data_IF_605741138970
#
_entry.id   IF_605741138970
#
_cell.length_a   1.000
_cell.length_b   1.000
_cell.length_c   1.000
_cell.angle_alpha   90.00
_cell.angle_beta   90.00
_cell.angle_gamma   90.00
#
_symmetry.space_group_name_H-M   'P 1'
#
loop_
_entity.id
_entity.type
_entity.pdbx_description
1 polymer ?
#
# COMPACT_ATOMS: atom_id res chain seq x y z
N UNK A 1 -22.29 -0.95 -35.69
CA UNK A 1 -21.53 0.26 -34.54
C UNK A 1 -22.59 -0.03 -33.32
N UNK A 2 -21.44 -1.37 -32.29
CA UNK A 2 -22.11 -1.75 -30.69
C UNK A 2 -21.80 -0.95 -30.51
N UNK A 3 -22.84 -0.79 -29.28
CA UNK A 3 -22.72 0.32 -27.98
C UNK A 3 -21.53 -0.23 -27.20
N UNK A 4 -20.73 0.72 -26.89
CA UNK A 4 -19.38 0.19 -25.66
C UNK A 4 -20.13 -0.26 -24.50
N UNK A 5 -19.88 -1.48 -24.21
CA UNK A 5 -20.49 -1.77 -22.84
C UNK A 5 -20.54 -0.92 -21.71
N UNK A 6 -21.58 -0.89 -20.87
CA UNK A 6 -21.88 0.15 -19.71
C UNK A 6 -20.61 -0.21 -18.88
N UNK A 7 -19.79 0.84 -18.76
CA UNK A 7 -18.55 0.74 -17.69
C UNK A 7 -19.49 0.25 -16.43
N UNK A 8 -19.01 -1.12 -16.41
CA UNK A 8 -18.93 -1.70 -14.46
C UNK A 8 -19.02 -0.88 -13.77
N UNK A 9 -19.65 -0.13 -12.57
CA UNK A 9 -19.47 0.67 -11.30
C UNK A 9 -18.22 -0.61 -10.70
N UNK A 10 -17.26 0.29 -10.94
CA UNK A 10 -15.88 -0.77 -9.93
C UNK A 10 -16.69 -0.31 -8.10
N UNK A 11 -16.77 -1.49 -8.04
CA UNK A 11 -16.95 -1.58 -6.54
C UNK A 11 -14.99 -1.44 -5.76
N UNK A 12 -15.57 -0.42 -4.44
CA UNK A 12 -14.40 0.40 -4.70
C UNK A 12 -14.41 0.08 -2.55
N UNK A 13 -13.42 0.14 -1.73
CA UNK A 13 -14.15 -0.02 -0.34
C UNK A 13 -13.57 1.09 0.13
N UNK A 14 -14.83 1.28 0.88
CA UNK A 14 -15.13 3.06 1.93
C UNK A 14 -13.71 2.60 2.98
N UNK A 15 -13.65 3.72 3.32
CA UNK A 15 -12.57 3.84 4.24
C UNK A 15 -12.19 3.13 5.61
N UNK A 16 -13.89 2.60 5.95
CA UNK A 16 -13.75 1.70 7.25
C UNK A 16 -13.81 -0.03 6.92
N UNK A 17 -13.89 -0.02 5.83
CA UNK A 17 -13.64 -1.64 5.12
C UNK A 17 -11.57 -1.63 4.81
N UNK A 18 -11.44 -0.52 4.14
CA UNK A 18 -9.89 -0.26 4.13
C UNK A 18 -9.26 -0.07 5.48
N UNK A 19 -9.66 0.61 6.41
CA UNK A 19 -8.89 0.16 8.06
C UNK A 19 -9.29 -0.80 8.16
N UNK A 20 -10.47 -1.82 7.86
CA UNK A 20 -10.38 -3.14 8.71
C UNK A 20 -9.85 -4.34 7.94
N UNK A 21 -9.75 -4.39 6.66
CA UNK A 21 -8.47 -5.02 5.79
C UNK A 21 -6.97 -4.62 6.49
N UNK A 22 -6.56 -3.56 6.78
CA UNK A 22 -5.08 -3.10 6.76
C UNK A 22 -5.17 -3.69 8.25
N UNK A 23 -6.20 -3.32 9.38
CA UNK A 23 -5.77 -3.87 10.68
C UNK A 23 -5.80 -5.98 10.93
N UNK A 24 -6.42 -6.27 9.88
CA UNK A 24 -6.28 -7.67 10.13
C UNK A 24 -5.20 -7.82 9.26
N UNK A 25 -5.08 -7.83 8.13
CA UNK A 25 -3.45 -7.96 7.64
C UNK A 25 -2.23 -7.55 8.74
N UNK A 26 -2.73 -6.56 9.68
CA UNK A 26 -1.18 -6.33 10.32
C UNK A 26 -1.35 -7.64 11.57
N UNK A 27 -2.36 -7.79 12.22
CA UNK A 27 -2.52 -8.56 13.21
C UNK A 27 -2.16 -10.22 12.89
N UNK A 28 -2.81 -10.28 12.32
CA UNK A 28 -2.82 -11.66 11.49
C UNK A 28 -1.86 -12.35 10.69
N UNK A 29 -1.02 -11.43 10.01
CA UNK A 29 0.11 -12.06 8.97
C UNK A 29 1.20 -11.47 9.53
N UNK A 30 1.33 -9.34 9.45
CA UNK A 30 2.42 -8.92 9.78
C UNK A 30 3.37 -8.94 9.03
N UNK A 31 3.18 -9.43 7.78
CA UNK A 31 4.47 -9.43 6.84
C UNK A 31 4.10 -8.71 5.40
N UNK A 32 5.48 -8.51 4.93
CA UNK A 32 5.64 -7.98 3.52
C UNK A 32 4.54 -7.57 2.65
N UNK A 33 3.48 -8.11 2.38
CA UNK A 33 2.41 -8.11 1.79
C UNK A 33 0.97 -7.24 2.72
N UNK A 34 1.04 -6.81 4.40
CA UNK A 34 0.61 -6.10 5.09
C UNK A 34 1.16 -4.79 4.44
N UNK A 35 2.53 -4.91 4.55
CA UNK A 35 3.39 -3.63 4.65
C UNK A 35 2.86 -3.28 3.65
N UNK A 36 2.86 -3.86 2.30
CA UNK A 36 2.67 -3.34 0.86
C UNK A 36 1.10 -2.71 0.52
N UNK A 37 0.51 -3.55 1.47
CA UNK A 37 -1.29 -3.19 1.12
C UNK A 37 -1.01 -1.54 1.61
N UNK A 38 -0.50 -1.35 3.31
CA UNK A 38 -0.58 -0.02 3.68
C UNK A 38 0.02 0.68 2.35
N UNK A 39 1.01 0.65 1.99
CA UNK A 39 1.50 1.25 1.00
C UNK A 39 0.58 1.85 -0.14
N UNK A 40 0.59 1.22 -0.41
CA UNK A 40 -0.54 1.12 -1.88
C UNK A 40 -1.87 2.53 -1.37
N UNK A 41 -2.59 1.73 -0.10
CA UNK A 41 -3.69 2.37 -0.19
C UNK A 41 -3.10 3.49 0.52
N UNK A 42 -2.08 3.83 1.51
CA UNK A 42 -1.92 5.41 1.84
C UNK A 42 -1.26 6.56 1.34
N UNK A 43 -0.58 5.81 0.14
CA UNK A 43 -0.10 6.47 -1.20
C UNK A 43 -0.83 6.55 -2.58
N UNK A 44 -1.25 5.31 -2.75
CA UNK A 44 -1.89 5.58 -4.32
C UNK A 44 -0.85 5.43 -5.26
N UNK A 45 0.13 4.86 -5.24
CA UNK A 45 1.00 4.50 -6.20
C UNK A 45 0.68 2.93 -6.93
N UNK A 46 0.99 3.03 -8.34
CA UNK A 46 0.33 2.15 -8.71
C UNK A 46 1.36 0.61 -8.47
N UNK A 47 1.02 -0.35 -8.49
CA UNK A 47 1.45 -1.59 -7.75
C UNK A 47 2.62 -2.00 -8.34
N UNK A 48 3.17 -1.56 -9.73
CA UNK A 48 4.53 -1.80 -10.63
C UNK A 48 5.10 -0.77 -10.30
N UNK A 49 5.33 0.51 -9.83
CA UNK A 49 5.66 1.57 -8.91
C UNK A 49 6.31 0.99 -7.55
N UNK A 50 5.08 0.56 -6.76
CA UNK A 50 5.36 -0.01 -5.10
C UNK A 50 6.12 -1.16 -5.23
N UNK A 51 5.74 -2.25 -6.31
CA UNK A 51 6.83 -3.16 -6.23
C UNK A 51 8.25 -3.02 -6.97
N UNK A 52 8.62 -2.11 -7.49
CA UNK A 52 9.94 -1.28 -8.16
C UNK A 52 10.44 -0.83 -7.35
N UNK A 53 9.72 -0.26 -5.76
CA UNK A 53 10.76 0.68 -4.97
C UNK A 53 11.87 0.18 -4.65
N UNK A 54 12.68 1.17 -4.50
CA UNK A 54 14.05 0.84 -3.44
C UNK A 54 14.39 1.32 -2.78
N UNK A 55 15.04 1.23 -1.70
CA UNK A 55 15.47 1.16 -0.70
C UNK A 55 16.03 2.86 -0.72
N UNK A 56 16.81 2.52 -1.34
CA UNK A 56 17.85 4.25 -1.92
C UNK A 56 16.57 5.36 -2.26
N UNK A 57 15.33 4.89 -2.49
CA UNK A 57 14.35 5.80 -2.95
C UNK A 57 13.27 5.73 -1.73
N UNK A 58 13.63 5.04 -0.94
CA UNK A 58 12.65 5.76 0.44
C UNK A 58 13.88 6.77 1.64
N UNK A 59 13.07 7.82 1.92
CA UNK A 59 13.70 8.76 2.46
C UNK A 59 13.20 8.99 4.39
N UNK A 60 13.03 7.52 4.41
CA UNK A 60 12.17 7.81 6.09
C UNK A 60 11.96 9.12 7.00
N UNK A 61 13.11 9.70 7.45
CA UNK A 61 13.82 11.13 8.09
C UNK A 61 12.75 12.12 7.58
N UNK A 62 12.74 12.30 6.34
CA UNK A 62 11.74 13.47 5.34
C UNK A 62 10.60 12.91 5.34
N UNK A 63 10.12 11.75 5.63
CA UNK A 63 8.84 11.23 5.00
C UNK A 63 8.34 11.25 3.78
N UNK A 64 9.00 10.90 3.25
CA UNK A 64 9.19 10.86 1.53
C UNK A 64 9.58 9.90 0.89
N UNK A 65 8.77 9.22 -0.51
CA UNK A 65 10.14 8.76 -1.61
C UNK A 65 9.63 9.06 -2.67
N UNK A 66 10.66 8.33 -3.33
CA UNK A 66 10.66 8.71 -4.98
C UNK A 66 10.50 7.98 -5.87
N UNK A 67 9.13 8.44 -6.71
CA UNK A 67 9.02 7.07 -7.73
C UNK A 67 9.61 7.08 -8.94
N UNK A 68 10.71 6.64 -9.33
CA UNK A 68 11.88 5.90 -9.92
C UNK A 68 11.03 4.83 -10.68
N UNK A 69 11.20 3.53 -10.73
CA UNK A 69 10.77 2.66 -10.97
C UNK A 69 9.45 2.35 -11.50
N UNK A 70 9.12 0.98 -12.51
CA UNK A 70 7.76 0.40 -12.89
C UNK A 70 7.82 -1.07 -12.79
N UNK A 71 7.91 -1.43 -12.35
CA UNK A 71 7.49 -3.14 -12.51
C UNK A 71 6.60 -3.45 -12.95
N UNK A 72 6.89 -3.96 -14.52
CA UNK A 72 5.48 -4.61 -15.37
C UNK A 72 6.37 -5.92 -15.97
N UNK A 73 4.90 -6.38 -16.38
CA UNK A 73 5.23 -8.02 -16.54
C UNK A 73 5.13 -7.99 -18.13
N UNK A 74 6.51 -8.46 -19.08
CA UNK A 74 7.21 -9.02 -20.34
C UNK A 74 6.58 -10.09 -20.70
N UNK A 75 5.82 -10.44 -21.90
CA UNK A 75 5.72 -11.87 -22.42
C UNK A 75 5.56 -12.57 -21.24
N UNK A 76 4.65 -13.16 -20.89
CA UNK A 76 3.65 -14.40 -20.28
C UNK A 76 4.95 -14.69 -18.71
N UNK A 77 4.84 -13.56 -17.55
CA UNK A 77 4.66 -13.67 -16.15
C UNK A 77 5.94 -13.21 -15.33
N UNK A 78 7.06 -12.75 -16.23
CA UNK A 78 8.72 -12.31 -15.81
C UNK A 78 8.50 -11.10 -15.74
N UNK A 79 8.69 -11.19 -14.52
CA UNK A 79 8.78 -9.30 -13.78
C UNK A 79 9.82 -8.59 -14.46
N UNK A 80 9.71 -7.69 -15.15
CA UNK A 80 10.59 -6.41 -15.92
C UNK A 80 10.53 -5.16 -15.73
N UNK A 81 11.54 -5.21 -14.50
CA UNK A 81 12.05 -4.10 -14.03
C UNK A 81 12.38 -3.04 -14.96
N UNK A 82 11.44 -1.50 -15.04
CA UNK A 82 11.81 -1.16 -16.53
C UNK A 82 12.70 0.36 -16.05
N UNK A 83 13.02 1.25 -16.76
CA UNK A 83 14.15 2.11 -16.52
C UNK A 83 13.31 3.06 -15.43
N UNK A 84 14.48 3.67 -14.74
CA UNK A 84 14.46 4.86 -13.51
C UNK A 84 13.45 6.12 -14.79
N UNK A 85 12.69 6.64 -14.48
CA UNK A 85 11.98 7.81 -15.07
C UNK A 85 12.76 9.04 -15.28
N UNK A 86 13.28 9.67 -16.00
CA UNK A 86 14.18 10.67 -16.55
C UNK A 86 13.95 11.86 -15.19
N UNK A 87 12.62 12.45 -15.20
CA UNK A 87 12.20 13.48 -14.05
C UNK A 87 11.49 12.59 -12.53
N UNK A 88 12.41 12.02 -12.14
CA UNK A 88 11.89 11.14 -10.57
C UNK A 88 11.71 12.59 -9.80
N UNK A 89 12.39 13.61 -9.68
CA UNK A 89 12.17 14.61 -8.69
C UNK A 89 10.69 15.57 -9.19
N UNK A 90 10.37 15.09 -10.01
CA UNK A 90 8.83 15.43 -10.19
C UNK A 90 8.01 13.88 -9.65
N UNK A 91 8.61 12.97 -8.80
CA UNK A 91 7.49 11.80 -8.88
C UNK A 91 7.83 12.07 -7.15
N UNK A 92 8.40 12.98 -6.39
CA UNK A 92 8.06 12.77 -5.09
C UNK A 92 7.02 12.50 -3.94
N UNK A 93 6.69 11.60 -3.41
CA UNK A 93 5.57 11.09 -3.09
C UNK A 93 5.51 11.40 -1.25
N UNK A 94 5.07 12.45 -0.55
CA UNK A 94 5.12 12.56 1.27
C UNK A 94 4.22 11.39 1.77
N UNK A 95 4.84 10.72 3.05
CA UNK A 95 4.12 9.35 3.10
C UNK A 95 3.63 10.24 4.62
N UNK A 96 2.18 9.44 4.96
CA UNK A 96 1.56 9.78 6.27
C UNK A 96 2.24 8.73 6.90
N UNK A 97 2.06 8.95 8.71
CA UNK A 97 2.49 8.44 9.84
C UNK A 97 2.59 6.39 9.90
N UNK A 98 0.96 6.71 9.22
CA UNK A 98 1.35 4.92 8.80
C UNK A 98 2.03 4.28 7.83
N UNK A 99 2.14 5.09 6.59
CA UNK A 99 2.54 4.96 5.64
C UNK A 99 4.21 4.46 6.06
N UNK A 100 4.77 5.42 6.70
CA UNK A 100 6.40 5.58 7.38
C UNK A 100 6.41 4.34 8.34
N UNK A 101 5.43 4.09 9.38
CA UNK A 101 5.76 3.10 10.23
C UNK A 101 5.63 1.53 9.22
N UNK A 102 4.85 1.58 8.42
CA UNK A 102 4.69 0.40 7.02
C UNK A 102 6.16 0.26 6.60
N UNK A 103 6.91 0.95 6.01
CA UNK A 103 7.99 1.07 5.89
C UNK A 103 9.11 1.07 6.69
N UNK A 104 8.81 1.05 8.11
CA UNK A 104 9.93 0.85 9.28
C UNK A 104 9.89 -0.54 9.41
N UNK A 105 8.33 -1.00 9.89
CA UNK A 105 8.46 -2.45 9.81
C UNK A 105 9.14 -3.52 8.70
N UNK A 106 8.73 -3.03 7.28
CA UNK A 106 9.57 -3.34 6.33
C UNK A 106 11.10 -3.60 6.59
N UNK A 107 11.06 -2.01 6.46
CA UNK A 107 13.43 -2.40 7.24
C UNK A 107 13.48 -3.65 8.09
N UNK A 108 12.90 -3.71 8.92
CA UNK A 108 12.76 -4.38 10.10
C UNK A 108 13.08 -6.00 9.92
N UNK A 109 12.10 -6.44 8.86
CA UNK A 109 11.90 -7.52 8.19
C UNK A 109 12.98 -7.81 7.23
N UNK A 110 13.15 -6.94 6.25
CA UNK A 110 14.64 -6.88 5.32
C UNK A 110 16.27 -6.68 6.74
N UNK A 111 16.04 -6.60 7.41
CA UNK A 111 17.38 -6.38 8.18
C UNK A 111 17.56 -7.58 9.34
N UNK A 112 16.67 -8.87 9.06
CA UNK A 112 15.83 -9.77 9.61
C UNK A 112 16.73 -11.07 9.10
N UNK A 113 17.89 -11.35 9.47
CA UNK A 113 18.94 -12.02 9.09
C UNK A 113 20.25 -11.68 8.26
N UNK A 114 20.53 -9.98 8.76
CA UNK A 114 21.51 -9.76 8.33
C UNK A 114 22.14 -9.28 9.06
N UNK A 115 23.55 -8.85 8.83
CA UNK A 115 24.38 -8.59 9.97
C UNK A 115 23.92 -7.46 10.87
N UNK A 116 24.05 -6.85 12.09
CA UNK A 116 24.15 -5.14 12.15
C UNK A 116 25.01 -3.95 11.44
N UNK A 117 23.75 -3.19 10.79
CA UNK A 117 24.37 -1.53 10.07
C UNK A 117 24.74 -2.45 8.58
N UNK A 118 24.37 -3.58 8.22
CA UNK A 118 24.36 -3.53 6.68
C UNK A 118 23.08 -2.43 6.58
N UNK A 119 23.76 -1.88 5.41
CA UNK A 119 22.77 -0.71 4.49
C UNK A 119 22.02 -1.69 3.51
N UNK A 120 20.50 -0.92 3.85
CA UNK A 120 19.63 -1.82 3.57
C UNK A 120 19.53 -1.40 1.56
N UNK A 121 19.85 -2.28 0.76
CA UNK A 121 19.76 -2.48 -0.73
C UNK A 121 18.86 -2.85 -1.54
N UNK A 122 18.92 -2.74 -2.97
CA UNK A 122 18.02 -3.22 -3.63
C UNK A 122 16.30 -2.76 -3.67
N UNK A 123 15.28 -3.64 -3.40
CA UNK A 123 14.01 -3.63 -3.61
C UNK A 123 13.41 -3.96 -2.00
N UNK A 124 12.55 -2.79 -1.58
CA UNK A 124 11.40 -2.86 -0.68
C UNK A 124 10.81 -3.70 -0.02
N UNK A 125 10.50 -4.18 -1.63
CA UNK A 125 9.36 -5.92 -1.19
C UNK A 125 9.96 -6.34 -2.43
N UNK A 126 10.79 -8.03 -1.84
CA UNK A 126 11.04 -8.65 -2.46
C UNK A 126 11.28 -10.62 -2.41
N UNK A 127 11.31 -11.48 -3.25
CA UNK A 127 12.14 -12.41 -2.48
C UNK A 127 13.03 -12.68 -2.13
N UNK A 128 13.09 -13.22 -0.81
CA UNK A 128 14.41 -14.38 -0.62
C UNK A 128 15.52 -13.96 -1.62
N UNK A 129 15.13 -14.28 -2.70
CA UNK A 129 16.53 -14.02 -3.90
C UNK A 129 16.92 -13.13 -4.02
N UNK A 130 15.74 -11.73 -3.47
CA UNK A 130 16.11 -10.22 -3.77
C UNK A 130 15.44 -10.04 -4.80
N UNK A 131 14.82 -11.16 -5.76
CA UNK A 131 13.85 -10.57 -6.84
C UNK A 131 12.48 -9.85 -7.03
N UNK A 132 11.70 -9.31 -7.37
CA UNK A 132 10.28 -8.67 -7.33
C UNK A 132 9.63 -9.60 -6.95
N UNK A 133 8.62 -9.28 -6.10
CA UNK A 133 7.63 -10.08 -5.90
C UNK A 133 6.58 -10.21 -7.24
N UNK A 134 6.10 -11.58 -7.37
CA UNK A 134 5.21 -11.65 -8.51
C UNK A 134 3.70 -11.06 -8.42
N UNK A 135 3.56 -9.75 -9.33
CA UNK A 135 2.09 -9.03 -9.06
C UNK A 135 1.41 -9.81 -9.21
N UNK A 136 0.94 -11.26 -9.71
CA UNK A 136 -0.05 -11.74 -9.66
C UNK A 136 -0.27 -12.76 -7.97
N UNK A 137 0.77 -13.20 -7.35
CA UNK A 137 0.75 -13.71 -5.71
C UNK A 137 0.23 -12.48 -5.15
N UNK A 138 0.69 -11.26 -5.04
CA UNK A 138 -0.44 -10.42 -4.36
C UNK A 138 -1.18 -9.81 -4.57
N UNK A 139 -1.65 -10.04 -5.96
CA UNK A 139 -3.35 -10.28 -5.95
C UNK A 139 -4.20 -11.38 -6.12
N UNK A 140 -3.17 -12.86 -5.93
CA UNK A 140 -4.05 -13.43 -5.03
C UNK A 140 -4.53 -13.47 -3.35
N UNK A 141 -3.66 -13.40 -2.89
CA UNK A 141 -3.02 -13.33 -1.15
C UNK A 141 -4.42 -11.31 -1.07
N UNK A 142 -4.17 -10.90 -1.51
CA UNK A 142 -5.23 -9.28 -1.28
C UNK A 142 -6.60 -10.05 -1.40
N UNK A 143 -7.04 -10.86 -2.47
CA UNK A 143 -8.24 -11.46 -2.72
C UNK A 143 -8.64 -12.63 -1.58
N UNK A 144 -8.11 -13.34 -0.84
CA UNK A 144 -7.83 -14.47 -0.03
C UNK A 144 -8.17 -13.88 1.64
N UNK A 145 -7.09 -12.09 1.68
CA UNK A 145 -7.39 -12.21 2.97
C UNK A 145 -8.30 -11.03 3.09
N UNK A 146 -9.33 -10.52 1.98
CA UNK A 146 -10.09 -9.52 1.91
C UNK A 146 -11.71 -10.67 1.76
N UNK A 147 -11.55 -11.54 1.29
CA UNK A 147 -12.58 -12.97 1.70
C UNK A 147 -12.42 -13.52 3.21
N UNK A 148 -11.45 -13.76 3.64
CA UNK A 148 -11.44 -13.80 5.33
C UNK A 148 -12.56 -12.77 6.33
N UNK A 149 -12.42 -11.34 5.45
CA UNK A 149 -13.19 -10.53 6.75
C UNK A 149 -14.94 -10.69 5.58
N UNK A 150 -14.99 -10.81 4.81
CA UNK A 150 -16.46 -10.92 4.05
C UNK A 150 -16.32 -9.53 3.08
N UNK A 151 -15.40 -9.14 3.06
CA UNK A 151 -14.60 -7.81 2.00
C UNK A 151 -15.28 -7.91 0.17
N UNK A 152 -16.05 -7.09 -0.13
CA UNK A 152 -16.27 -7.24 -1.64
C UNK A 152 -14.73 -7.70 -2.51
N UNK A 153 -15.16 -8.53 -3.09
CA UNK A 153 -13.74 -8.32 -4.22
C UNK A 153 -13.38 -7.35 -5.35
N UNK A 154 -11.89 -7.25 -4.84
CA UNK A 154 -11.79 -5.65 -5.41
C UNK A 154 -10.57 -6.42 -5.89
N UNK A 155 -9.86 -5.84 -7.57
CA UNK A 155 -8.71 -5.85 -7.95
C UNK A 155 -8.09 -5.21 -7.44
N UNK A 156 -6.32 -5.44 -7.43
CA UNK A 156 -5.41 -4.53 -7.00
C UNK A 156 -5.09 -3.58 -7.61
N UNK A 157 -5.41 -3.21 -8.76
CA UNK A 157 -6.08 -1.68 -9.77
C UNK A 157 -7.09 -1.30 -9.49
N UNK A 158 -8.05 -1.78 -8.29
CA UNK A 158 -8.78 -0.82 -7.34
C UNK A 158 -8.53 -0.57 -5.66
N UNK A 159 -7.47 -0.84 -5.64
CA UNK A 159 -7.18 -0.71 -4.15
C UNK A 159 -6.29 1.45 -4.34
N UNK A 160 -5.85 1.39 -5.30
CA UNK A 160 -5.53 2.84 -5.56
C UNK A 160 -7.31 3.36 -6.12
N UNK A 161 -8.23 3.06 -6.17
CA UNK A 161 -9.29 3.91 -6.58
C UNK A 161 -10.54 3.63 -5.14
N UNK A 162 -10.40 2.68 -4.71
CA UNK A 162 -10.92 3.04 -2.77
C UNK A 162 -10.84 3.89 -1.74
N UNK A 163 -9.99 4.82 -2.02
CA UNK A 163 -9.88 5.80 -0.91
C UNK A 163 -9.28 7.58 -1.16
N UNK A 164 -9.52 7.31 -2.58
CA UNK A 164 -9.38 8.51 -3.25
C UNK A 164 -7.91 9.39 -4.08
N UNK A 165 -7.26 7.80 -4.28
CA UNK A 165 -6.42 7.90 -4.37
C UNK A 165 -5.45 7.99 -6.08
N UNK A 166 -6.85 8.22 -6.66
CA UNK A 166 -6.65 8.89 -8.39
C UNK A 166 -6.43 9.74 -8.50
N UNK A 167 -6.60 11.26 -7.42
CA UNK A 167 -6.56 12.83 -8.09
C UNK A 167 -4.92 13.23 -7.68
N UNK A 168 -4.35 12.25 -6.12
CA UNK A 168 -3.00 12.96 -5.46
C UNK A 168 -1.49 12.30 -6.59
N UNK A 169 -1.84 11.33 -7.43
CA UNK A 169 -0.43 10.91 -8.13
C UNK A 169 -0.60 11.80 -9.62
N UNK A 170 -2.04 12.54 -10.15
CA UNK A 170 -1.71 12.86 -11.42
C UNK A 170 -1.81 14.70 -10.80
N UNK A 171 -1.44 14.70 -9.92
CA UNK A 171 -1.54 16.22 -9.86
C UNK A 171 -0.52 16.71 -8.63
N UNK A 172 -0.07 15.55 -8.24
CA UNK A 172 1.43 15.73 -7.00
C UNK A 172 2.40 17.16 -7.31
N UNK A 173 2.84 17.05 -8.63
CA UNK A 173 4.03 17.98 -9.10
C UNK A 173 3.22 19.13 -9.42
N UNK A 174 1.64 19.76 -9.77
CA UNK A 174 1.44 20.81 -9.96
C UNK A 174 1.11 21.53 -8.60
N UNK A 175 0.75 20.43 -7.74
CA UNK A 175 -0.03 20.88 -6.50
C UNK A 175 0.64 20.07 -4.85
N UNK A 176 1.81 20.15 -4.66
CA UNK A 176 2.42 19.50 -3.86
C UNK A 176 2.25 19.94 -2.26
N UNK A 177 1.39 20.65 -2.06
CA UNK A 177 0.92 21.34 -1.24
C UNK A 177 -1.23 20.65 -0.75
N UNK A 178 -1.01 20.34 -1.83
CA UNK A 178 -2.69 19.63 -2.04
C UNK A 178 -2.33 17.90 -1.98
N UNK A 179 -1.44 17.25 -2.93
CA UNK A 179 -0.91 16.13 -2.47
C UNK A 179 -0.75 15.46 -1.04
N UNK A 180 -0.14 16.35 -0.18
CA UNK A 180 0.18 16.39 0.90
C UNK A 180 -0.91 16.28 2.12
N UNK A 181 -2.17 17.03 1.80
CA UNK A 181 -3.03 17.54 1.91
C UNK A 181 -4.16 16.44 1.87
N UNK A 182 -3.99 15.47 0.80
CA UNK A 182 -5.01 14.36 0.37
C UNK A 182 -4.09 13.00 1.05
N UNK A 183 -3.20 12.90 0.92
CA UNK A 183 -2.39 12.18 1.80
C UNK A 183 -2.39 12.22 3.73
N UNK A 184 -2.45 13.14 3.97
CA UNK A 184 -2.79 13.56 5.68
C UNK A 184 -4.70 13.49 5.51
N UNK A 185 -5.31 13.43 4.76
CA UNK A 185 -6.69 13.53 4.72
C UNK A 185 -7.02 11.66 4.71
N UNK A 186 -6.42 11.43 3.89
CA UNK A 186 -6.56 9.69 3.80
C UNK A 186 -6.16 8.98 5.20
N UNK A 187 -4.68 9.50 5.65
CA UNK A 187 -4.59 8.71 7.16
C UNK A 187 -5.35 9.24 8.29
N UNK A 188 -5.96 10.36 8.37
CA UNK A 188 -6.81 10.81 9.28
C UNK A 188 -8.19 9.95 8.63
N UNK A 189 -8.36 9.49 7.56
CA UNK A 189 -9.88 9.14 7.49
C UNK A 189 -9.97 7.35 7.99
N UNK A 190 -8.93 6.57 7.71
CA UNK A 190 -8.54 5.56 8.02
C UNK A 190 -7.89 5.65 9.42
N UNK A 191 -7.60 6.40 10.55
CA UNK A 191 -6.87 6.55 11.57
C UNK A 191 -7.99 6.63 12.62
N UNK A 192 -9.39 7.59 11.93
CA UNK A 192 -10.92 7.62 12.67
C UNK A 192 -11.23 6.53 12.50
N UNK A 193 -11.45 5.89 11.37
CA UNK A 193 -12.20 4.22 11.01
C UNK A 193 -11.67 3.31 12.08
N UNK A 194 -9.78 3.21 12.36
CA UNK A 194 -9.42 2.51 13.60
C UNK A 194 -10.26 2.40 14.51
N UNK A 195 -9.97 4.10 15.11
CA UNK A 195 -10.68 4.47 16.27
C UNK A 195 -12.43 4.38 16.86
N UNK A 196 -12.64 4.36 15.93
CA UNK A 196 -14.37 4.06 16.19
C UNK A 196 -14.36 2.69 16.00
N UNK A 197 -14.08 1.87 15.29
CA UNK A 197 -13.94 0.22 15.57
C UNK A 197 -13.61 0.03 16.85
N UNK A 198 -12.25 0.63 17.53
CA UNK A 198 -12.15 0.11 18.84
C UNK A 198 -12.87 0.41 19.76
N UNK A 199 -13.51 1.24 19.79
CA UNK A 199 -14.58 1.87 20.41
C UNK A 199 -15.62 1.23 20.68
N UNK A 200 -16.29 0.23 19.35
CA UNK A 200 -17.27 -0.52 19.12
C UNK A 200 -16.98 -1.61 19.46
N UNK A 201 -15.94 -2.50 19.80
CA UNK A 201 -15.16 -3.30 20.20
C UNK A 201 -14.71 -3.75 21.22
N UNK A 202 -14.70 -2.95 22.73
CA UNK A 202 -14.48 -2.73 23.89
C UNK A 202 -15.72 -2.87 25.03
N UNK A 203 -15.08 -3.70 26.68
CA UNK A 203 -15.33 -4.86 26.36
C UNK A 203 -16.50 -5.37 26.71
N UNK A 204 -17.15 -6.51 26.20
CA UNK A 204 -18.40 -7.13 27.24
C UNK A 204 -18.13 -6.58 28.51
N UNK A 205 -19.49 -6.41 29.31
CA UNK A 205 -19.16 -6.23 30.78
C UNK A 205 -19.25 -7.54 31.31
N UNK A 206 -18.33 -8.07 31.67
CA UNK A 206 -18.38 -9.18 32.45
C UNK A 206 -19.41 -8.42 33.65
N UNK A 207 -20.60 -8.83 33.65
CA UNK A 207 -21.26 -8.63 35.33
C UNK A 207 -22.15 -9.83 34.92
N UNK A 208 -21.69 -10.96 35.77
CA UNK A 208 -22.21 -11.59 36.47
C UNK A 208 -21.54 -12.59 37.23
N UNK A 209 -21.14 -12.18 38.55
CA UNK A 209 -21.27 -12.98 39.81
C UNK A 209 -20.64 -11.99 40.81
N UNK A 210 -21.43 -11.88 41.87
CA UNK A 210 -21.45 -12.30 43.23
C UNK A 210 -22.53 -11.44 43.56
#
# INVERSE_FOLDING_TARGET
MTPRPATQERICWNPTQAAAFLRHNHTHYGDQVANLCELLLGTGMRRGEALGLHWTDVHLPEKTLLVRWNLTAVNNNRPYLGHPKPKASRNRVSLSPRVATALERQAALARAGQPSGTPLEGLVFCQPDGSPLRPQVILSELRHRSEELGLPRIGVHDLRHSTLSTTVNLYGHLLPHAARDAVTAIDKALTRADRKHRHQTGPASEDHAA
#
